data_IF_439094154498
#
_entry.id   IF_439094154498
#
_cell.length_a   1.000
_cell.length_b   1.000
_cell.length_c   1.000
_cell.angle_alpha   90.00
_cell.angle_beta   90.00
_cell.angle_gamma   90.00
#
_symmetry.space_group_name_H-M   'P 1'
#
loop_
_entity.id
_entity.type
_entity.pdbx_description
1 polymer ?
#
# COMPACT_ATOMS: atom_id res chain seq x y z
N UNK A 1 -21.00 2.21 -8.78
CA UNK A 1 -19.94 3.43 -8.15
C UNK A 1 -20.35 3.93 -6.92
N UNK A 2 -21.59 4.68 -6.43
CA UNK A 2 -21.69 4.74 -4.88
C UNK A 2 -20.98 3.92 -3.85
N UNK A 3 -21.55 2.72 -4.47
CA UNK A 3 -21.47 1.45 -3.46
C UNK A 3 -19.67 1.44 -3.19
N UNK A 4 -19.00 1.96 -3.85
CA UNK A 4 -17.27 1.90 -3.88
C UNK A 4 -16.67 2.99 -3.25
N UNK A 5 -17.56 4.68 -3.41
CA UNK A 5 -17.34 5.56 -2.76
C UNK A 5 -17.82 5.90 -1.25
N UNK A 6 -19.04 4.81 -0.74
CA UNK A 6 -18.78 4.92 0.78
C UNK A 6 -17.89 3.98 1.26
N UNK A 7 -17.75 2.69 0.53
CA UNK A 7 -16.90 1.54 1.19
C UNK A 7 -15.00 2.43 1.16
N UNK A 8 -15.03 3.38 0.55
CA UNK A 8 -13.51 3.76 0.33
C UNK A 8 -13.54 4.75 1.61
N UNK A 9 -15.02 5.39 1.96
CA UNK A 9 -14.84 6.38 3.25
C UNK A 9 -14.82 5.35 4.45
N UNK A 10 -15.49 4.08 4.36
CA UNK A 10 -15.69 3.46 5.49
C UNK A 10 -16.06 1.51 5.19
N UNK A 11 -14.71 0.83 5.26
CA UNK A 11 -14.88 0.00 4.67
C UNK A 11 -15.55 -1.30 6.07
N UNK A 12 -15.84 -0.40 6.90
CA UNK A 12 -16.49 -1.56 8.04
C UNK A 12 -18.10 -1.14 8.26
N UNK A 13 -18.32 -0.50 7.29
CA UNK A 13 -20.14 -0.06 7.31
C UNK A 13 -21.30 -1.23 6.92
N UNK A 14 -21.85 -1.47 7.81
CA UNK A 14 -22.88 -3.10 7.89
C UNK A 14 -23.40 -2.47 6.57
N UNK A 15 -23.99 -3.60 6.08
CA UNK A 15 -25.09 -3.93 4.70
C UNK A 15 -26.06 -3.01 5.18
N UNK A 16 -26.98 -3.50 6.24
CA UNK A 16 -28.29 -2.44 6.72
C UNK A 16 -27.63 -1.09 6.42
N UNK A 17 -26.96 -0.83 7.14
CA UNK A 17 -26.17 1.00 7.18
C UNK A 17 -26.19 1.54 5.99
N UNK A 18 -25.67 1.07 5.14
CA UNK A 18 -25.41 1.07 3.79
C UNK A 18 -26.46 1.32 2.67
N UNK A 19 -27.50 0.47 3.02
CA UNK A 19 -28.76 0.21 2.61
C UNK A 19 -29.59 1.47 2.87
N UNK A 20 -29.63 1.71 4.00
CA UNK A 20 -29.99 3.35 4.39
C UNK A 20 -29.66 4.34 3.31
N UNK A 21 -28.22 4.49 3.41
CA UNK A 21 -27.70 5.14 2.51
C UNK A 21 -27.83 5.56 1.07
N UNK A 22 -28.07 4.32 0.43
CA UNK A 22 -27.95 4.54 -0.75
C UNK A 22 -29.52 4.38 -1.31
N UNK A 23 -30.05 3.82 0.03
CA UNK A 23 -31.72 3.81 -0.56
C UNK A 23 -32.01 2.53 -1.62
N UNK A 24 -30.83 1.46 -1.35
CA UNK A 24 -31.04 0.32 -1.61
C UNK A 24 -31.49 -1.02 -0.70
N UNK A 25 -31.92 -2.17 -1.47
CA UNK A 25 -32.33 -3.12 -0.44
C UNK A 25 -30.69 -3.89 -0.22
N UNK A 26 -30.55 -4.28 1.04
CA UNK A 26 -29.80 -4.74 1.51
C UNK A 26 -29.49 -6.38 0.66
N UNK A 27 -29.71 -6.64 0.01
CA UNK A 27 -30.03 -8.06 -0.39
C UNK A 27 -29.46 -8.03 -2.02
N UNK A 28 -29.62 -6.72 -2.81
CA UNK A 28 -29.13 -6.64 -3.93
C UNK A 28 -27.75 -5.26 -3.98
N UNK A 29 -27.49 -4.56 -2.35
CA UNK A 29 -26.45 -4.56 -2.03
C UNK A 29 -25.19 -5.53 -1.75
N UNK A 30 -25.68 -6.51 -0.74
CA UNK A 30 -24.59 -8.03 -0.33
C UNK A 30 -24.18 -8.53 -1.88
N UNK A 31 -25.19 -8.57 -2.80
CA UNK A 31 -25.00 -9.59 -4.03
C UNK A 31 -23.87 -8.89 -5.50
N UNK A 32 -23.99 -7.08 -4.69
CA UNK A 32 -23.59 -6.05 -5.40
C UNK A 32 -21.76 -6.12 -5.24
N UNK A 33 -21.67 -6.03 -3.66
CA UNK A 33 -20.53 -6.13 -2.75
C UNK A 33 -19.56 -7.14 -3.62
N UNK A 34 -20.35 -8.46 -3.17
CA UNK A 34 -19.87 -9.64 -3.82
C UNK A 34 -19.27 -10.03 -5.56
N UNK A 35 -20.00 -8.89 -6.57
CA UNK A 35 -19.72 -8.77 -7.43
C UNK A 35 -18.51 -8.13 -7.87
N UNK A 36 -18.33 -7.05 -6.89
CA UNK A 36 -17.06 -6.36 -7.07
C UNK A 36 -15.86 -6.63 -7.20
N UNK A 37 -16.11 -7.78 -5.60
CA UNK A 37 -14.63 -8.91 -5.80
C UNK A 37 -14.78 -9.49 -6.55
N UNK A 38 -15.22 -9.92 -7.27
CA UNK A 38 -15.53 -11.40 -7.60
C UNK A 38 -14.77 -10.92 -9.10
N UNK A 39 -14.91 -9.51 -9.75
CA UNK A 39 -14.20 -8.73 -10.64
C UNK A 39 -13.06 -8.04 -10.29
N UNK A 40 -12.46 -8.45 -9.51
CA UNK A 40 -11.23 -8.00 -8.97
C UNK A 40 -11.35 -6.16 -9.19
N UNK A 41 -12.39 -5.34 -8.92
CA UNK A 41 -12.51 -4.44 -8.63
C UNK A 41 -12.52 -3.97 -6.95
N UNK A 42 -12.75 -4.43 -5.98
CA UNK A 42 -12.33 -4.60 -4.66
C UNK A 42 -11.10 -5.76 -4.85
N UNK A 43 -10.07 -5.49 -4.61
CA UNK A 43 -9.04 -6.35 -4.14
C UNK A 43 -8.67 -7.19 -3.04
N UNK A 44 -8.82 -6.48 -1.74
CA UNK A 44 -8.69 -6.63 -0.96
C UNK A 44 -9.40 -5.66 0.21
N UNK A 45 -10.07 -5.88 1.30
CA UNK A 45 -10.13 -4.84 2.40
C UNK A 45 -8.78 -4.88 3.25
N UNK A 46 -8.73 -3.76 3.46
CA UNK A 46 -7.18 -3.45 4.37
C UNK A 46 -7.61 -2.59 5.64
N UNK A 47 -6.93 -2.23 6.39
CA UNK A 47 -6.68 -1.23 7.35
C UNK A 47 -5.65 0.07 7.21
N UNK A 48 -5.76 1.15 7.45
CA UNK A 48 -5.17 2.33 7.59
C UNK A 48 -4.50 2.40 9.21
N UNK A 49 -3.17 2.17 9.34
CA UNK A 49 -2.70 2.26 10.92
C UNK A 49 -2.21 3.98 10.78
N UNK A 50 -2.21 4.35 12.45
CA UNK A 50 -1.66 5.38 12.87
C UNK A 50 -0.41 4.53 13.47
N UNK A 51 0.41 4.96 12.20
CA UNK A 51 2.12 4.70 12.48
C UNK A 51 2.61 5.22 13.78
N UNK A 52 2.65 6.35 14.09
CA UNK A 52 3.25 7.14 14.86
C UNK A 52 3.16 6.42 16.55
N UNK A 53 1.58 5.81 16.56
CA UNK A 53 1.09 5.07 17.87
C UNK A 53 1.61 3.73 18.23
N UNK A 54 2.48 3.36 16.80
CA UNK A 54 3.19 2.33 16.92
C UNK A 54 4.62 2.79 17.18
N UNK A 55 5.18 3.68 17.44
CA UNK A 55 6.41 4.20 17.21
C UNK A 55 7.35 3.91 15.43
N UNK A 56 6.39 3.89 14.58
CA UNK A 56 7.21 4.22 13.42
C UNK A 56 7.20 5.83 13.21
N UNK A 57 8.25 6.30 13.66
CA UNK A 57 8.06 7.55 13.50
C UNK A 57 8.65 8.08 12.09
N UNK A 58 9.22 7.55 11.46
CA UNK A 58 10.06 8.17 10.20
C UNK A 58 9.98 7.30 9.04
N UNK A 59 9.64 8.00 7.77
CA UNK A 59 9.55 8.14 6.46
C UNK A 59 9.95 8.52 5.48
N UNK A 60 10.50 8.35 4.96
CA UNK A 60 11.96 8.44 4.10
C UNK A 60 11.40 7.96 2.46
N UNK A 61 11.49 8.79 1.47
CA UNK A 61 11.62 8.13 0.13
C UNK A 61 12.67 8.12 -0.36
N UNK A 62 12.91 7.15 -1.09
CA UNK A 62 14.54 6.89 -1.47
C UNK A 62 14.35 6.72 -3.05
N UNK A 63 15.20 7.64 -3.77
CA UNK A 63 15.57 7.36 -5.06
C UNK A 63 16.65 6.23 -5.84
N UNK A 64 16.68 5.53 -6.33
CA UNK A 64 17.38 4.19 -7.09
C UNK A 64 17.10 4.60 -8.61
N UNK A 65 18.50 4.39 -8.97
CA UNK A 65 19.29 4.20 -10.28
C UNK A 65 19.66 3.06 -10.06
N UNK A 66 19.54 2.07 -11.29
CA UNK A 66 19.68 0.65 -11.08
C UNK A 66 20.12 0.40 -12.54
N UNK A 67 20.87 -0.75 -12.69
CA UNK A 67 21.48 -1.52 -13.85
C UNK A 67 19.96 -2.06 -14.54
N UNK A 68 19.85 -1.71 -15.75
CA UNK A 68 18.42 -2.21 -16.57
C UNK A 68 19.02 -4.08 -16.66
N UNK A 69 20.45 -4.81 -16.57
CA UNK A 69 20.57 -5.93 -16.46
C UNK A 69 20.20 -6.56 -15.46
N UNK A 70 19.87 -5.96 -14.09
CA UNK A 70 19.76 -6.57 -12.73
C UNK A 70 18.67 -5.95 -12.77
N UNK A 71 17.82 -5.69 -13.49
CA UNK A 71 16.69 -5.27 -12.84
C UNK A 71 15.29 -6.34 -11.71
N UNK A 72 15.36 -7.65 -12.31
CA UNK A 72 14.58 -8.43 -11.44
C UNK A 72 15.40 -9.14 -9.97
N UNK A 73 16.79 -8.68 -10.24
CA UNK A 73 17.52 -9.16 -8.97
C UNK A 73 17.52 -8.26 -7.84
N UNK A 74 17.42 -6.83 -9.07
CA UNK A 74 17.55 -5.98 -7.61
C UNK A 74 15.76 -5.56 -7.18
N UNK A 75 14.90 -6.08 -7.50
CA UNK A 75 13.52 -5.93 -7.37
C UNK A 75 13.05 -7.06 -6.47
N UNK A 76 13.95 -8.36 -6.76
CA UNK A 76 13.41 -9.30 -5.73
C UNK A 76 14.32 -9.47 -4.43
N UNK A 77 15.57 -8.68 -4.21
CA UNK A 77 16.14 -8.21 -3.31
C UNK A 77 15.77 -6.77 -2.61
N UNK A 78 15.48 -6.46 -3.15
CA UNK A 78 14.29 -5.05 -2.37
C UNK A 78 13.27 -5.43 -1.60
N UNK A 79 12.80 -6.75 -2.44
CA UNK A 79 11.16 -7.24 -1.91
C UNK A 79 11.61 -7.75 -0.32
N UNK A 80 12.85 -8.50 -0.06
CA UNK A 80 12.69 -8.94 1.42
C UNK A 80 13.31 -7.96 2.17
N UNK A 81 13.78 -6.79 2.12
CA UNK A 81 14.17 -5.69 3.03
C UNK A 81 12.97 -5.12 3.87
N UNK A 82 12.63 -5.44 5.11
CA UNK A 82 11.49 -5.68 6.01
C UNK A 82 10.93 -4.27 5.91
N UNK A 83 11.82 -3.32 6.46
CA UNK A 83 11.20 -1.78 6.04
C UNK A 83 11.06 -1.10 5.23
N UNK A 84 10.77 -1.59 3.44
CA UNK A 84 10.23 -1.41 2.47
C UNK A 84 8.85 -1.41 2.89
N UNK A 85 7.54 -0.23 2.31
CA UNK A 85 6.54 -0.49 2.30
C UNK A 85 6.39 -0.60 0.71
N UNK A 86 6.80 0.26 0.34
CA UNK A 86 6.47 0.40 -1.27
C UNK A 86 7.68 0.33 -2.41
N UNK A 87 7.43 0.02 -3.52
CA UNK A 87 8.46 0.28 -4.59
C UNK A 87 8.03 0.60 -5.68
N UNK A 88 8.31 1.68 -6.75
CA UNK A 88 7.67 2.07 -7.55
C UNK A 88 8.85 2.26 -8.68
N UNK A 89 7.96 1.76 -9.69
CA UNK A 89 9.16 2.10 -11.23
C UNK A 89 8.80 3.74 -11.39
N UNK A 90 9.71 4.70 -11.99
CA UNK A 90 9.23 5.95 -12.31
C UNK A 90 9.81 6.18 -13.36
N UNK A 91 10.01 7.30 -14.54
CA UNK A 91 10.45 8.17 -14.90
C UNK A 91 11.14 9.28 -14.82
N UNK A 92 12.67 9.70 -15.36
CA UNK A 92 13.16 11.02 -15.06
C UNK A 92 14.36 10.51 -14.41
N UNK A 93 14.57 11.16 -13.26
CA UNK A 93 16.00 11.18 -12.62
C UNK A 93 16.40 9.67 -11.90
N UNK A 94 15.55 9.25 -11.43
CA UNK A 94 15.70 8.04 -10.84
C UNK A 94 14.82 6.93 -11.48
N UNK A 95 15.03 5.18 -11.50
CA UNK A 95 14.67 4.18 -12.11
C UNK A 95 13.17 3.71 -11.10
N UNK A 96 13.94 3.95 -9.65
CA UNK A 96 13.11 3.37 -8.73
C UNK A 96 12.58 4.49 -7.53
N UNK A 97 11.51 4.47 -7.20
CA UNK A 97 11.41 5.61 -5.80
C UNK A 97 10.86 4.18 -4.79
N UNK A 98 11.33 4.06 -3.70
CA UNK A 98 11.39 3.09 -2.26
C UNK A 98 10.90 3.83 -1.24
N UNK A 99 9.47 3.72 -0.71
CA UNK A 99 9.19 4.36 0.05
C UNK A 99 9.52 3.60 1.82
N UNK A 100 10.58 4.07 2.87
CA UNK A 100 10.84 3.44 3.93
C UNK A 100 10.10 3.67 5.24
N UNK A 101 9.99 2.57 5.95
CA UNK A 101 9.29 2.87 7.40
C UNK A 101 10.57 2.44 8.21
N UNK A 102 10.97 3.19 9.15
CA UNK A 102 11.72 3.33 10.08
C UNK A 102 11.38 3.75 11.47
N UNK A 103 11.93 3.42 12.93
CA UNK A 103 11.38 3.78 14.21
C UNK A 103 12.44 4.63 14.26
N UNK A 104 13.16 5.02 13.83
CA UNK A 104 14.26 5.94 14.24
C UNK A 104 14.87 6.24 13.14
N UNK A 105 15.89 7.56 12.79
CA UNK A 105 16.50 7.79 12.18
C UNK A 105 18.21 6.74 11.79
N UNK A 106 18.20 6.68 12.97
CA UNK A 106 19.54 5.47 12.40
C UNK A 106 18.94 4.21 11.87
N UNK A 107 18.05 3.49 12.49
CA UNK A 107 17.48 2.45 11.63
C UNK A 107 17.22 2.73 10.01
N UNK A 108 16.97 3.71 9.85
CA UNK A 108 16.66 4.62 8.34
C UNK A 108 17.80 4.77 7.64
N UNK A 109 18.80 5.41 7.93
CA UNK A 109 20.18 5.39 7.87
C UNK A 109 20.96 3.72 7.57
N UNK A 110 20.54 3.08 8.46
CA UNK A 110 21.19 1.51 8.52
C UNK A 110 20.60 0.93 7.31
N UNK A 111 19.34 1.20 7.43
CA UNK A 111 18.77 0.59 5.99
C UNK A 111 18.94 0.92 4.26
N UNK A 112 19.02 2.22 4.57
CA UNK A 112 19.71 2.84 3.38
C UNK A 112 21.34 2.15 2.84
N UNK A 113 22.01 2.36 3.63
CA UNK A 113 23.82 2.16 3.73
C UNK A 113 23.92 0.55 4.07
N UNK A 114 23.63 -0.35 4.85
CA UNK A 114 23.85 -1.63 4.53
C UNK A 114 23.06 -2.61 4.14
N UNK A 115 21.64 -1.96 3.68
CA UNK A 115 20.55 -3.16 2.68
C UNK A 115 20.58 -2.68 1.35
N UNK A 116 19.78 -1.70 1.46
CA UNK A 116 19.50 -0.87 0.27
C UNK A 116 21.15 -0.95 -0.74
N UNK A 117 22.27 0.10 -0.08
CA UNK A 117 23.47 0.10 -0.74
C UNK A 117 23.98 -0.92 -0.95
N UNK A 118 24.08 -2.36 -0.71
CA UNK A 118 24.27 -3.42 -1.09
C UNK A 118 23.61 -4.24 -2.39
N UNK A 119 22.51 -4.00 -2.40
CA UNK A 119 22.22 -4.00 -3.58
C UNK A 119 22.35 -3.96 -4.83
#
# INVERSE_FOLDING_TARGET
>A
MKILSELCKNANISVPRLSKLLSTNSSVLYSRIKRLYKRNLIQKSTIVVNEPLLGINVKAVVGINRDPKLKEEIHASLLKVFQIISISEVTGRFDILVTISATTLEELHNVVIKQIGKI
#
